data_IF_275713755880
#
_entry.id   IF_275713755880
#
_cell.length_a   1.000
_cell.length_b   1.000
_cell.length_c   1.000
_cell.angle_alpha   90.00
_cell.angle_beta   90.00
_cell.angle_gamma   90.00
#
_symmetry.space_group_name_H-M   'P 1'
#
loop_
_entity.id
_entity.type
_entity.pdbx_description
1 polymer ?
#
# COMPACT_ATOMS: atom_id res chain seq x y z
N UNK A 1 -1.32 25.19 14.52
CA UNK A 1 -1.32 23.33 15.15
C UNK A 1 -2.19 23.34 16.00
N UNK A 2 -2.78 21.98 15.55
CA UNK A 2 -4.03 21.82 16.13
C UNK A 2 -4.07 20.16 17.08
N UNK A 3 -4.04 20.39 18.26
CA UNK A 3 -3.83 19.62 19.47
C UNK A 3 -4.91 17.98 19.01
N UNK A 4 -4.55 17.03 19.43
CA UNK A 4 -5.53 15.97 19.09
C UNK A 4 -4.95 15.07 20.70
N UNK A 5 -5.68 14.30 21.25
CA UNK A 5 -5.39 13.76 22.63
C UNK A 5 -5.56 12.24 22.58
N UNK A 6 -4.88 11.30 22.11
CA UNK A 6 -5.05 9.93 21.44
C UNK A 6 -5.38 9.06 22.89
N UNK A 7 -5.02 7.77 23.05
CA UNK A 7 -5.15 6.82 23.89
C UNK A 7 -4.49 5.83 22.99
N UNK A 8 -3.48 5.05 23.84
CA UNK A 8 -2.66 4.25 23.65
C UNK A 8 -2.53 3.08 24.86
N UNK A 9 -2.55 1.99 24.27
CA UNK A 9 -2.03 1.32 25.60
C UNK A 9 -0.60 1.58 26.26
N UNK A 10 -0.34 0.91 27.07
CA UNK A 10 0.82 1.54 28.16
C UNK A 10 1.96 1.12 27.22
N UNK A 11 2.16 -0.15 26.69
CA UNK A 11 3.40 -0.87 25.86
C UNK A 11 3.89 0.23 24.53
N UNK A 12 2.80 0.25 23.94
CA UNK A 12 3.00 1.70 22.80
C UNK A 12 3.52 3.01 23.33
N UNK A 13 2.68 3.33 24.23
CA UNK A 13 2.92 4.63 24.91
C UNK A 13 4.46 4.50 25.28
N UNK A 14 5.13 3.45 25.99
CA UNK A 14 6.14 2.97 26.19
C UNK A 14 7.43 3.23 25.03
N UNK A 15 7.36 2.58 24.27
CA UNK A 15 7.71 2.33 22.74
C UNK A 15 7.82 3.95 21.78
N UNK A 16 6.87 4.79 21.89
CA UNK A 16 6.63 6.00 21.22
C UNK A 16 7.67 7.03 22.10
N UNK A 17 7.80 6.68 23.55
CA UNK A 17 8.78 7.68 24.38
C UNK A 17 10.21 7.44 24.17
N UNK A 18 10.16 5.66 23.91
CA UNK A 18 11.76 5.36 23.57
C UNK A 18 12.39 5.99 22.25
N UNK A 19 11.29 5.12 21.66
CA UNK A 19 11.36 5.44 20.00
C UNK A 19 12.32 7.44 19.29
N UNK A 20 11.53 8.23 20.36
CA UNK A 20 11.28 9.53 20.00
C UNK A 20 12.78 9.94 20.74
N UNK A 21 12.88 9.53 21.74
CA UNK A 21 14.04 9.89 22.33
C UNK A 21 15.36 9.49 21.70
N UNK A 22 15.33 8.41 20.89
CA UNK A 22 16.13 7.70 20.26
C UNK A 22 16.31 8.70 18.98
N UNK A 23 15.44 8.80 18.57
CA UNK A 23 15.31 10.18 17.08
C UNK A 23 15.73 11.83 17.74
N UNK A 24 15.95 11.98 19.30
CA UNK A 24 16.49 13.65 19.45
C UNK A 24 14.97 14.10 19.17
N UNK A 25 13.64 13.88 19.36
CA UNK A 25 12.52 14.31 19.12
C UNK A 25 11.92 14.13 19.74
N UNK A 26 10.50 14.75 19.91
CA UNK A 26 9.07 14.24 20.69
C UNK A 26 7.86 13.46 20.37
N UNK A 27 7.43 13.17 21.06
CA UNK A 27 6.33 11.98 20.72
C UNK A 27 5.40 12.51 19.98
N UNK A 28 5.31 13.56 20.03
CA UNK A 28 4.02 14.58 19.49
C UNK A 28 4.27 14.73 17.91
N UNK A 29 5.65 14.95 17.89
CA UNK A 29 6.17 15.02 16.30
C UNK A 29 6.60 13.78 15.86
N UNK A 30 6.83 12.76 16.34
CA UNK A 30 7.05 11.13 15.85
C UNK A 30 5.73 10.98 15.46
N UNK A 31 4.34 10.71 16.17
CA UNK A 31 3.18 10.63 15.80
C UNK A 31 3.08 11.15 14.33
N UNK A 32 2.85 12.78 14.28
CA UNK A 32 2.88 13.46 13.45
C UNK A 32 3.08 13.02 12.02
N UNK A 33 4.72 12.59 12.30
CA UNK A 33 5.56 12.49 10.86
C UNK A 33 4.73 11.29 10.65
N UNK A 34 4.40 10.15 11.50
CA UNK A 34 3.98 8.91 11.27
C UNK A 34 2.51 9.34 10.68
N UNK A 35 1.78 9.59 10.80
CA UNK A 35 0.67 10.06 10.31
C UNK A 35 0.90 10.86 9.06
N UNK A 36 1.47 11.52 8.71
CA UNK A 36 1.62 12.08 7.51
C UNK A 36 2.44 11.48 6.43
N UNK A 37 3.18 9.88 6.49
CA UNK A 37 3.45 9.09 5.95
C UNK A 37 2.65 8.44 5.70
N UNK A 38 1.69 7.86 6.92
CA UNK A 38 0.64 7.23 6.52
C UNK A 38 -0.65 7.91 5.23
N UNK A 39 -0.73 9.31 5.71
CA UNK A 39 -1.54 9.83 4.34
C UNK A 39 -1.28 9.78 3.47
N UNK A 40 0.07 9.86 3.29
CA UNK A 40 1.28 9.32 1.64
C UNK A 40 0.86 7.98 1.23
N UNK A 41 1.10 7.90 2.02
CA UNK A 41 1.08 6.22 1.53
C UNK A 41 0.07 5.57 0.87
N UNK A 42 -1.51 6.05 2.05
CA UNK A 42 -2.94 5.63 1.01
C UNK A 42 -3.31 6.59 0.13
N UNK A 43 -2.80 7.77 -0.15
CA UNK A 43 -3.10 8.72 -1.30
C UNK A 43 -2.52 8.17 -2.78
N UNK A 44 -0.99 7.69 -2.08
CA UNK A 44 -0.23 7.39 -3.51
C UNK A 44 -1.37 5.93 -4.13
N UNK A 45 -1.77 5.08 -2.38
CA UNK A 45 -2.41 3.45 -2.90
C UNK A 45 -3.66 4.22 -4.07
N UNK A 46 -4.46 4.82 -3.26
CA UNK A 46 -5.79 5.79 -4.39
C UNK A 46 -5.19 5.79 -5.53
N UNK A 47 -4.53 6.58 -6.03
CA UNK A 47 -3.99 7.74 -6.88
C UNK A 47 -3.53 6.46 -7.79
N UNK A 48 -3.04 5.53 -7.41
CA UNK A 48 -2.21 4.53 -8.17
C UNK A 48 -3.27 3.68 -9.10
N UNK A 49 -4.40 2.97 -8.06
CA UNK A 49 -6.09 2.21 -8.36
C UNK A 49 -6.77 3.06 -9.53
N UNK A 50 -7.05 4.45 -9.14
CA UNK A 50 -7.60 5.97 -9.90
C UNK A 50 -6.89 5.77 -10.99
N UNK A 51 -5.07 6.26 -11.59
CA UNK A 51 -4.48 5.75 -13.03
C UNK A 51 -5.01 4.36 -13.98
N UNK A 52 -4.87 3.44 -12.94
CA UNK A 52 -5.18 1.80 -13.48
C UNK A 52 -6.52 1.79 -13.99
N UNK A 53 -7.25 1.98 -13.35
CA UNK A 53 -9.21 1.83 -13.78
C UNK A 53 -9.29 3.12 -14.54
N UNK A 54 -8.82 4.38 -14.64
CA UNK A 54 -9.09 5.23 -15.75
C UNK A 54 -8.43 4.70 -17.48
N UNK A 55 -7.37 4.33 -17.06
CA UNK A 55 -7.16 3.40 -18.60
C UNK A 55 -8.25 2.50 -19.48
N UNK A 56 -8.66 2.87 -20.67
CA UNK A 56 -9.14 1.53 -21.33
C UNK A 56 -8.54 0.37 -20.99
N UNK A 57 -9.16 -0.78 -20.97
CA UNK A 57 -8.90 -1.98 -21.37
C UNK A 57 -8.23 -2.18 -23.02
N UNK A 58 -6.77 -2.21 -22.64
CA UNK A 58 -6.12 -2.93 -24.12
C UNK A 58 -6.11 -4.05 -24.14
N UNK A 59 -6.78 -4.51 -25.40
CA UNK A 59 -5.96 -6.12 -25.88
C UNK A 59 -4.72 -6.24 -25.49
N UNK A 60 -4.30 -7.58 -25.19
CA UNK A 60 -2.61 -7.77 -24.89
C UNK A 60 -2.16 -9.11 -25.88
N UNK A 61 -3.50 -9.43 -26.87
CA UNK A 61 -3.38 -10.24 -28.21
C UNK A 61 -2.66 -9.33 -28.69
N UNK A 62 -2.48 -10.10 -30.45
CA UNK A 62 -2.01 -9.86 -31.78
C UNK A 62 -3.38 -8.76 -32.06
N UNK A 63 -3.32 -8.15 -33.42
CA UNK A 63 -4.54 -7.56 -34.09
C UNK A 63 -4.97 -9.24 -34.67
N UNK A 64 -6.23 -9.76 -34.09
CA UNK A 64 -6.84 -10.89 -34.91
C UNK A 64 -6.91 -11.68 -33.91
N UNK A 65 -6.06 -12.35 -33.24
CA UNK A 65 -5.75 -13.29 -32.27
C UNK A 65 -6.69 -13.24 -31.25
N UNK A 66 -6.89 -14.01 -30.82
CA UNK A 66 -8.11 -14.89 -29.85
C UNK A 66 -7.29 -15.04 -28.48
N UNK A 67 -7.35 -15.01 -27.38
CA UNK A 67 -6.70 -14.90 -25.99
C UNK A 67 -6.67 -16.73 -25.93
N UNK A 68 -5.72 -17.18 -25.40
CA UNK A 68 -4.99 -18.90 -25.68
C UNK A 68 -6.38 -19.52 -24.35
N UNK A 69 -7.25 -20.50 -24.74
CA UNK A 69 -7.47 -20.85 -23.95
C UNK A 69 -6.76 -21.57 -22.47
N UNK A 70 -7.09 -22.05 -21.89
CA UNK A 70 -6.35 -22.61 -20.27
C UNK A 70 -5.49 -23.77 -20.86
N UNK A 71 -5.96 -24.71 -21.60
CA UNK A 71 -6.00 -26.43 -21.78
C UNK A 71 -4.62 -25.94 -22.68
N UNK A 72 -5.11 -24.72 -23.83
CA UNK A 72 -4.02 -24.66 -24.68
C UNK A 72 -2.31 -24.24 -24.40
N UNK A 73 -2.15 -23.19 -22.88
CA UNK A 73 -1.52 -23.16 -21.89
C UNK A 73 -0.86 -24.21 -21.04
N UNK A 74 -1.71 -24.84 -20.42
CA UNK A 74 -1.18 -25.58 -19.35
C UNK A 74 -1.16 -27.15 -19.34
N UNK A 75 -2.05 -27.70 -20.95
CA UNK A 75 -2.20 -28.96 -21.19
C UNK A 75 -0.03 -29.56 -21.29
N UNK A 76 -0.32 -30.53 -19.78
CA UNK A 76 0.80 -30.87 -19.80
C UNK A 76 0.85 -32.80 -20.24
N UNK A 77 1.12 -32.88 -21.55
CA UNK A 77 0.87 -34.08 -22.06
C UNK A 77 1.63 -35.83 -21.79
N UNK A 78 2.46 -35.10 -20.57
CA UNK A 78 3.69 -35.95 -19.68
C UNK A 78 2.83 -36.32 -18.56
N UNK A 79 1.61 -35.96 -17.73
CA UNK A 79 0.71 -36.07 -17.13
C UNK A 79 -0.69 -37.22 -17.13
N UNK A 80 -0.67 -37.24 -18.32
CA UNK A 80 -1.99 -38.18 -18.53
C UNK A 80 -1.72 -39.72 -18.10
#
# INVERSE_FOLDING_TARGET
>A
MKNVTITLDPETARWARMEAARRNTSVSRLVGEMLAEYRQRESRSKQAAQRFFSRPAARISGQGESYPDRASLYDRPVLR
#
